data_IF_438615372510
#
_entry.id   IF_438615372510
#
_cell.length_a   1.000
_cell.length_b   1.000
_cell.length_c   1.000
_cell.angle_alpha   90.00
_cell.angle_beta   90.00
_cell.angle_gamma   90.00
#
_symmetry.space_group_name_H-M   'P 1'
#
loop_
_entity.id
_entity.type
_entity.pdbx_description
1 polymer ?
#
# COMPACT_ATOMS: atom_id res chain seq x y z
N UNK A 1 -43.73 3.13 9.92
CA UNK A 1 -43.09 2.63 10.27
C UNK A 1 -41.34 3.26 9.90
N UNK A 2 -41.33 3.88 8.75
CA UNK A 2 -39.96 4.19 8.21
C UNK A 2 -39.65 5.71 9.70
N UNK A 3 -40.82 6.32 10.15
CA UNK A 3 -40.58 7.09 11.51
C UNK A 3 -40.55 6.53 12.96
N UNK A 4 -40.88 5.15 12.74
CA UNK A 4 -40.32 4.10 13.98
C UNK A 4 -39.08 3.93 14.03
N UNK A 5 -38.49 3.39 12.68
CA UNK A 5 -36.96 2.92 12.67
C UNK A 5 -36.12 4.53 13.24
N UNK A 6 -36.32 5.49 12.76
CA UNK A 6 -35.96 6.78 13.32
C UNK A 6 -35.61 7.01 14.53
N UNK A 7 -36.95 7.10 15.14
CA UNK A 7 -36.81 7.00 16.51
C UNK A 7 -36.17 6.06 17.60
N UNK A 8 -35.91 4.88 16.78
CA UNK A 8 -35.01 3.82 17.40
C UNK A 8 -33.64 3.84 17.79
N UNK A 9 -33.26 4.40 16.42
CA UNK A 9 -32.18 4.98 16.26
C UNK A 9 -31.50 6.02 17.03
N UNK A 10 -32.62 7.32 16.82
CA UNK A 10 -31.79 8.33 17.87
C UNK A 10 -31.87 7.99 19.40
N UNK A 11 -33.26 7.14 20.17
CA UNK A 11 -32.95 6.58 21.52
C UNK A 11 -31.66 5.64 21.64
N UNK A 12 -31.26 4.75 20.72
CA UNK A 12 -29.94 3.91 21.35
C UNK A 12 -28.84 4.54 20.96
N UNK A 13 -28.48 5.66 20.01
CA UNK A 13 -27.50 6.39 20.10
C UNK A 13 -27.41 7.65 21.42
N UNK A 14 -28.92 7.95 21.62
CA UNK A 14 -28.59 8.66 22.77
C UNK A 14 -28.60 7.98 24.59
N UNK A 15 -28.76 7.10 24.58
CA UNK A 15 -28.90 6.09 25.36
C UNK A 15 -26.94 5.69 25.18
N UNK A 16 -26.84 5.20 23.84
CA UNK A 16 -25.19 4.80 24.14
C UNK A 16 -24.36 6.28 24.45
N UNK A 17 -24.90 7.46 24.11
CA UNK A 17 -23.74 8.71 24.79
C UNK A 17 -24.11 8.87 26.20
N UNK A 18 -24.79 8.76 26.49
CA UNK A 18 -25.53 8.65 28.19
C UNK A 18 -24.22 7.49 28.97
N UNK A 19 -24.52 6.13 28.06
CA UNK A 19 -23.87 5.43 28.51
C UNK A 19 -22.06 5.07 28.34
N UNK A 20 -21.28 6.35 27.94
CA UNK A 20 -20.31 6.62 27.80
C UNK A 20 -19.90 8.04 28.82
N UNK A 21 -20.71 8.61 28.84
CA UNK A 21 -20.42 9.47 29.51
C UNK A 21 -20.46 9.37 31.16
N UNK A 22 -20.62 8.28 31.84
CA UNK A 22 -21.08 7.90 32.97
C UNK A 22 -19.94 7.04 33.87
N UNK A 23 -19.02 6.94 33.42
CA UNK A 23 -17.71 5.67 33.98
C UNK A 23 -16.30 6.39 33.95
N UNK A 24 -15.87 6.07 35.73
CA UNK A 24 -15.26 6.76 36.34
C UNK A 24 -14.12 5.61 35.94
N UNK A 25 -12.68 6.07 35.39
CA UNK A 25 -11.73 5.13 35.40
C UNK A 25 -11.52 3.38 34.55
N UNK A 26 -11.59 3.84 32.99
CA UNK A 26 -11.70 2.70 32.52
C UNK A 26 -10.80 1.83 32.21
N UNK A 27 -10.71 0.53 32.95
CA UNK A 27 -9.54 -0.42 32.23
C UNK A 27 -10.05 -0.61 30.74
N UNK A 28 -9.02 -1.37 29.96
CA UNK A 28 -8.52 -0.92 28.24
C UNK A 28 -9.84 -1.91 27.88
N UNK A 29 -10.45 -3.09 28.70
CA UNK A 29 -11.02 -4.25 28.19
C UNK A 29 -12.27 -3.94 27.95
N UNK A 30 -13.04 -2.89 28.70
CA UNK A 30 -14.54 -2.50 28.41
C UNK A 30 -14.63 -1.14 27.45
N UNK A 31 -13.88 -0.96 26.99
CA UNK A 31 -13.61 0.35 26.30
C UNK A 31 -13.85 -0.47 24.62
N UNK A 32 -12.62 -1.30 24.49
CA UNK A 32 -12.44 -2.09 23.03
C UNK A 32 -13.70 -2.83 22.87
N UNK A 33 -14.83 -3.41 23.53
CA UNK A 33 -16.22 -4.38 24.22
C UNK A 33 -16.69 -3.47 23.63
N UNK A 34 -16.82 -2.05 24.22
CA UNK A 34 -17.87 -1.56 23.79
C UNK A 34 -18.08 -0.98 22.49
N UNK A 35 -16.86 -0.73 21.79
CA UNK A 35 -16.65 -0.20 20.55
C UNK A 35 -17.31 -1.26 19.54
N UNK A 36 -16.63 -2.55 19.83
CA UNK A 36 -17.06 -3.50 18.99
C UNK A 36 -18.44 -3.93 19.15
N UNK A 37 -19.16 -4.22 20.04
CA UNK A 37 -20.68 -4.16 19.84
C UNK A 37 -21.14 -2.82 19.72
N UNK A 38 -20.80 -1.38 19.56
CA UNK A 38 -21.16 -0.45 18.90
C UNK A 38 -21.08 -0.51 17.52
N UNK A 39 -19.82 -0.93 16.79
CA UNK A 39 -20.05 -1.28 15.38
C UNK A 39 -20.69 -2.35 14.88
N UNK A 40 -20.92 -3.26 15.55
CA UNK A 40 -22.03 -4.45 15.34
C UNK A 40 -23.45 -3.58 15.74
N UNK A 41 -23.85 -2.75 15.70
CA UNK A 41 -25.13 -2.51 15.74
C UNK A 41 -25.34 -1.37 14.52
N UNK A 42 -23.97 -0.49 14.41
CA UNK A 42 -24.61 0.49 13.54
C UNK A 42 -23.94 -0.40 12.08
N UNK A 43 -23.43 -1.71 11.74
CA UNK A 43 -22.87 -2.25 10.58
C UNK A 43 -24.18 -3.09 10.15
N UNK A 44 -25.57 -3.41 11.56
CA UNK A 44 -26.42 -4.24 11.07
C UNK A 44 -27.82 -3.20 10.35
N UNK A 45 -27.61 -1.90 10.33
CA UNK A 45 -28.60 -0.79 9.71
C UNK A 45 -28.05 -0.26 8.66
N UNK A 46 -28.13 -0.47 7.87
CA UNK A 46 -28.39 -0.09 6.39
C UNK A 46 -28.60 2.08 6.84
N UNK A 47 -29.26 2.06 7.56
CA UNK A 47 -29.86 3.31 7.31
C UNK A 47 -29.20 4.57 9.05
N UNK A 48 -28.54 3.53 9.81
CA UNK A 48 -28.02 4.42 10.69
C UNK A 48 -26.54 5.16 10.74
N UNK A 49 -26.19 5.15 9.85
CA UNK A 49 -25.10 5.99 9.68
C UNK A 49 -25.35 7.26 9.03
N UNK A 50 -26.82 7.92 9.71
CA UNK A 50 -27.15 9.57 9.87
C UNK A 50 -26.25 10.50 10.41
N UNK A 51 -26.41 11.54 9.88
CA UNK A 51 -25.38 12.87 9.86
C UNK A 51 -25.16 13.05 12.02
N UNK A 52 -26.68 12.94 12.13
CA UNK A 52 -26.21 12.69 13.93
C UNK A 52 -26.15 11.62 14.61
N UNK A 53 -26.06 10.47 13.90
CA UNK A 53 -25.94 9.55 14.71
C UNK A 53 -24.49 9.42 14.58
N UNK A 54 -23.49 9.88 13.46
CA UNK A 54 -22.19 10.03 13.46
C UNK A 54 -21.66 11.16 14.48
N UNK A 55 -22.26 12.09 14.34
CA UNK A 55 -22.23 13.41 15.40
C UNK A 55 -21.84 13.17 16.99
N UNK A 56 -23.45 11.92 17.48
CA UNK A 56 -22.92 11.30 18.54
C UNK A 56 -21.83 10.46 18.94
N UNK A 57 -21.42 9.53 17.72
CA UNK A 57 -20.75 8.58 17.86
C UNK A 57 -18.98 9.25 18.01
N UNK A 58 -18.96 10.54 17.55
CA UNK A 58 -17.97 11.04 17.44
C UNK A 58 -17.38 12.28 18.53
N UNK A 59 -18.81 12.26 19.28
CA UNK A 59 -18.55 13.51 20.80
C UNK A 59 -17.88 11.92 21.64
N UNK A 60 -18.84 10.48 21.39
CA UNK A 60 -18.55 9.43 22.66
C UNK A 60 -17.40 9.25 22.18
N UNK A 61 -16.93 8.80 20.97
CA UNK A 61 -15.48 8.64 20.50
C UNK A 61 -14.10 9.39 21.18
N UNK A 62 -14.32 11.00 21.29
CA UNK A 62 -13.35 11.64 21.63
C UNK A 62 -14.10 12.20 22.92
N UNK A 63 -14.68 11.68 23.79
CA UNK A 63 -15.10 11.52 25.59
C UNK A 63 -14.60 10.63 25.83
N UNK A 64 -14.50 9.33 24.86
CA UNK A 64 -13.29 7.96 25.46
C UNK A 64 -12.05 8.18 25.44
N UNK A 65 -11.74 8.98 24.44
CA UNK A 65 -10.38 9.12 23.84
C UNK A 65 -9.52 10.18 24.65
N UNK A 66 -10.73 10.72 25.38
CA UNK A 66 -9.91 12.37 25.91
C UNK A 66 -9.52 11.71 27.45
N UNK A 67 -9.88 10.28 27.85
CA UNK A 67 -9.34 9.51 28.97
C UNK A 67 -8.73 8.71 28.74
N UNK A 68 -8.08 8.18 28.09
CA UNK A 68 -6.83 7.35 27.55
C UNK A 68 -5.73 8.41 27.03
N UNK A 69 -4.69 7.12 27.18
CA UNK A 69 -3.43 7.45 26.39
C UNK A 69 -4.08 7.23 25.07
N UNK A 70 -2.92 7.49 24.19
CA UNK A 70 -2.96 6.99 22.63
C UNK A 70 -3.16 6.00 22.34
N UNK A 71 -2.46 4.72 22.70
CA UNK A 71 -2.44 3.37 22.79
C UNK A 71 -3.72 2.94 22.76
N UNK A 72 -4.46 3.10 24.21
CA UNK A 72 -6.10 3.10 24.52
C UNK A 72 -7.04 3.38 23.36
N UNK A 73 -6.75 5.14 22.91
CA UNK A 73 -7.60 5.56 21.53
C UNK A 73 -7.43 4.91 20.45
N UNK A 74 -6.51 4.43 20.09
CA UNK A 74 -5.89 3.27 18.78
C UNK A 74 -6.70 2.25 19.30
N UNK A 75 -7.02 1.69 20.31
CA UNK A 75 -7.07 0.43 20.07
C UNK A 75 -8.81 0.48 20.05
N UNK A 76 -9.39 1.01 20.71
CA UNK A 76 -11.10 1.35 20.37
C UNK A 76 -11.13 2.49 18.98
N UNK A 77 -10.41 2.83 18.17
CA UNK A 77 -10.42 3.25 17.30
C UNK A 77 -10.35 1.77 15.99
N UNK A 78 -9.95 1.26 16.31
CA UNK A 78 -9.26 -0.22 15.29
C UNK A 78 -10.36 -1.36 15.59
N UNK A 79 -11.04 -1.31 16.75
CA UNK A 79 -12.00 -2.32 17.05
C UNK A 79 -13.07 -1.77 16.50
N UNK A 80 -13.46 -0.28 16.69
CA UNK A 80 -14.69 -0.06 15.49
C UNK A 80 -14.83 -0.30 14.46
N UNK A 81 -13.43 0.09 13.82
CA UNK A 81 -13.01 0.30 12.06
C UNK A 81 -13.35 -1.41 11.60
N UNK A 82 -12.78 -2.67 12.73
CA UNK A 82 -12.52 -3.56 12.26
C UNK A 82 -14.03 -3.87 12.11
N UNK A 83 -14.93 -4.00 13.22
CA UNK A 83 -16.25 -4.21 13.04
C UNK A 83 -16.74 -3.64 12.40
N UNK A 84 -16.89 -2.40 11.97
CA UNK A 84 -17.58 -1.63 10.59
C UNK A 84 -17.37 -2.52 9.21
N UNK A 85 -15.51 -2.74 9.29
CA UNK A 85 -15.33 -3.86 7.83
C UNK A 85 -16.00 -4.88 7.91
N UNK A 86 -16.45 -5.76 9.39
CA UNK A 86 -16.68 -7.18 9.30
C UNK A 86 -18.31 -6.74 8.46
N UNK A 87 -19.11 -5.83 8.98
CA UNK A 87 -20.45 -5.95 8.64
C UNK A 87 -20.54 -5.49 7.64
N UNK A 88 -20.08 -4.42 6.72
CA UNK A 88 -20.08 -3.84 5.30
C UNK A 88 -18.87 -3.57 4.73
N UNK A 89 -18.75 -4.06 3.62
CA UNK A 89 -16.94 -3.53 2.76
C UNK A 89 -17.43 -2.00 2.41
N UNK A 90 -16.30 -1.39 2.86
CA UNK A 90 -16.43 0.32 2.79
C UNK A 90 -17.24 1.06 3.87
N UNK A 91 -17.48 0.48 4.84
CA UNK A 91 -18.46 1.13 5.74
C UNK A 91 -16.96 2.06 7.13
N UNK A 92 -16.05 1.70 6.84
CA UNK A 92 -14.91 2.06 7.93
C UNK A 92 -14.77 3.33 7.00
N UNK A 93 -14.27 3.14 5.29
CA UNK A 93 -13.56 3.82 4.93
C UNK A 93 -15.01 5.03 4.80
N UNK A 94 -16.20 4.91 4.58
CA UNK A 94 -17.35 6.04 5.00
C UNK A 94 -17.13 6.86 6.19
N UNK A 95 -17.00 5.91 7.20
CA UNK A 95 -16.90 6.27 8.93
C UNK A 95 -15.86 7.34 8.88
N UNK A 96 -14.88 7.24 8.57
CA UNK A 96 -13.71 7.62 8.50
C UNK A 96 -13.58 8.95 7.69
N UNK A 97 -14.05 9.37 6.92
CA UNK A 97 -13.99 10.16 5.31
C UNK A 97 -15.56 11.00 6.32
N UNK A 98 -15.92 10.66 6.75
CA UNK A 98 -17.25 11.76 7.72
C UNK A 98 -16.49 12.49 9.11
N UNK A 99 -16.25 11.33 9.51
CA UNK A 99 -15.09 11.85 10.71
C UNK A 99 -13.95 13.00 10.66
N UNK A 100 -13.45 13.03 9.17
CA UNK A 100 -12.48 13.62 9.07
C UNK A 100 -13.13 15.27 8.17
N UNK A 101 -13.97 15.02 7.69
CA UNK A 101 -14.94 16.24 7.13
C UNK A 101 -15.73 17.00 8.30
N UNK A 102 -15.68 16.50 8.93
CA UNK A 102 -16.47 17.43 10.52
C UNK A 102 -15.42 17.62 11.94
N UNK A 103 -14.15 17.24 11.56
CA UNK A 103 -13.25 16.84 13.04
C UNK A 103 -12.39 18.05 12.85
N UNK A 104 -11.67 18.60 14.28
CA UNK A 104 -10.62 19.40 13.94
C UNK A 104 -9.47 18.67 13.56
N UNK A 105 -8.36 19.68 13.37
CA UNK A 105 -6.64 19.18 13.32
C UNK A 105 -6.20 18.17 14.26
N UNK A 106 -6.78 18.20 15.44
CA UNK A 106 -6.45 17.44 16.59
C UNK A 106 -6.55 15.86 15.57
N UNK A 107 -8.23 15.85 15.77
CA UNK A 107 -8.86 14.78 15.37
C UNK A 107 -8.24 14.84 13.84
N UNK A 108 -7.69 15.12 12.83
CA UNK A 108 -6.93 14.80 11.84
C UNK A 108 -5.90 14.09 12.17
N UNK A 109 -5.05 14.54 13.01
CA UNK A 109 -3.38 14.22 13.74
C UNK A 109 -3.87 12.32 14.26
N UNK A 110 -4.97 12.44 14.94
CA UNK A 110 -5.60 10.81 15.42
C UNK A 110 -6.11 10.06 14.73
N UNK A 111 -6.18 10.13 13.48
CA UNK A 111 -7.39 9.44 12.55
C UNK A 111 -6.49 8.86 11.53
N UNK A 112 -5.33 9.96 11.19
CA UNK A 112 -4.31 9.98 10.23
C UNK A 112 -3.77 8.17 9.93
N UNK A 113 -3.37 7.54 10.99
CA UNK A 113 -2.91 6.09 10.89
C UNK A 113 -3.53 5.15 10.35
N UNK A 114 -5.23 5.73 11.20
CA UNK A 114 -6.53 4.39 10.74
C UNK A 114 -6.83 4.88 8.78
N UNK A 115 -7.15 6.29 8.72
CA UNK A 115 -7.08 6.50 7.37
C UNK A 115 -6.23 5.74 6.61
N UNK A 116 -5.01 5.96 6.61
CA UNK A 116 -3.95 5.19 6.05
C UNK A 116 -4.06 3.62 6.07
N UNK A 117 -4.49 3.35 7.16
CA UNK A 117 -4.61 1.69 7.57
C UNK A 117 -5.29 0.90 6.63
N UNK A 118 -6.70 1.95 6.63
CA UNK A 118 -7.98 1.51 5.53
C UNK A 118 -7.42 1.63 3.86
N UNK A 119 -6.83 2.74 3.38
CA UNK A 119 -5.89 3.17 2.47
C UNK A 119 -5.21 1.57 2.07
N UNK A 120 -4.51 1.19 2.68
CA UNK A 120 -3.36 -0.48 2.34
C UNK A 120 -4.43 -1.43 2.75
N UNK A 121 -5.03 -1.17 3.28
CA UNK A 121 -6.19 -2.61 3.19
C UNK A 121 -6.94 -2.60 2.24
N UNK A 122 -7.00 -1.20 1.78
CA UNK A 122 -7.84 -0.98 0.27
C UNK A 122 -8.86 -1.94 0.36
N UNK A 123 -10.28 -1.15 0.61
CA UNK A 123 -11.64 -1.67 0.82
C UNK A 123 -11.75 -2.19 -0.97
N UNK A 124 -12.21 -2.86 -0.49
CA UNK A 124 -11.39 -3.86 -2.21
C UNK A 124 -12.48 -3.66 -3.44
N UNK A 125 -13.78 -2.45 -3.39
CA UNK A 125 -14.39 -2.62 -4.46
C UNK A 125 -14.85 -1.26 -4.58
N UNK A 126 -15.05 -0.03 -3.95
CA UNK A 126 -15.43 1.41 -4.02
C UNK A 126 -14.12 2.35 -3.94
N UNK A 127 -14.13 2.53 -5.28
CA UNK A 127 -14.09 3.58 -6.01
C UNK A 127 -14.82 5.05 -5.44
N UNK A 128 -15.41 5.06 -4.20
CA UNK A 128 -16.27 5.93 -4.18
C UNK A 128 -15.71 7.42 -3.07
N UNK A 129 -16.54 8.31 -3.17
CA UNK A 129 -16.32 9.81 -3.10
C UNK A 129 -15.39 9.49 -1.02
N UNK A 130 -16.01 8.42 -0.61
CA UNK A 130 -15.40 8.26 0.95
C UNK A 130 -13.83 7.96 0.73
N UNK A 131 -13.09 7.41 -0.33
CA UNK A 131 -12.03 6.89 -0.29
C UNK A 131 -11.01 7.76 -1.10
N UNK A 132 -11.70 8.72 -1.83
CA UNK A 132 -11.33 9.84 -2.62
C UNK A 132 -10.89 10.71 -1.52
N UNK A 133 -11.70 10.94 -0.68
CA UNK A 133 -11.41 12.33 0.65
C UNK A 133 -10.56 11.63 1.41
N UNK A 134 -10.22 10.28 1.49
CA UNK A 134 -9.25 9.64 2.49
C UNK A 134 -8.10 9.62 1.58
N UNK A 135 -7.66 9.57 0.40
CA UNK A 135 -6.49 9.94 -0.25
C UNK A 135 -6.09 11.01 -0.54
N UNK A 136 -6.82 11.77 -0.80
CA UNK A 136 -6.31 13.64 -0.17
C UNK A 136 -6.26 13.82 1.06
N UNK A 137 -6.78 13.27 1.90
CA UNK A 137 -6.50 13.77 3.56
C UNK A 137 -5.01 13.08 4.07
N UNK A 138 -4.79 11.91 3.00
CA UNK A 138 -3.66 11.28 3.75
C UNK A 138 -2.76 11.67 2.71
N UNK A 139 -2.31 11.72 1.56
CA UNK A 139 -1.89 12.46 0.60
C UNK A 139 -1.60 13.84 0.95
N UNK A 140 -2.36 14.54 1.62
CA UNK A 140 -1.71 16.20 1.52
C UNK A 140 -1.07 16.03 3.33
N UNK A 141 -0.80 15.36 3.94
CA UNK A 141 -0.06 15.00 5.17
C UNK A 141 0.96 15.24 4.70
N UNK A 142 2.18 16.91 5.74
CA UNK A 142 2.78 16.48 5.30
C UNK A 142 4.11 15.86 6.21
N UNK A 143 4.74 14.61 5.07
CA UNK A 143 5.22 13.53 5.80
C UNK A 143 6.35 13.57 6.65
N UNK A 144 7.00 15.01 7.20
CA UNK A 144 7.41 15.16 8.22
C UNK A 144 6.62 15.27 9.42
N UNK A 145 5.43 16.30 9.57
CA UNK A 145 4.22 15.78 10.54
C UNK A 145 4.00 14.52 10.81
N UNK A 146 4.11 13.58 10.03
CA UNK A 146 3.79 12.17 10.18
C UNK A 146 4.68 11.10 10.92
N UNK A 147 6.01 11.49 11.07
CA UNK A 147 7.31 11.25 11.85
C UNK A 147 6.72 10.55 13.27
N UNK A 148 6.33 11.20 14.14
CA UNK A 148 5.60 10.76 15.48
C UNK A 148 5.06 9.48 15.07
N UNK A 149 3.92 9.73 14.36
CA UNK A 149 3.13 8.47 13.79
C UNK A 149 3.73 7.63 13.10
N UNK A 150 4.84 7.22 12.65
CA UNK A 150 5.12 5.98 12.14
C UNK A 150 5.49 4.80 13.09
N UNK A 151 5.45 5.30 13.73
CA UNK A 151 5.80 4.27 15.03
C UNK A 151 4.16 3.61 15.24
N UNK A 152 3.18 4.65 15.59
CA UNK A 152 1.60 3.77 15.20
C UNK A 152 1.72 3.06 13.67
N UNK A 153 1.97 3.69 13.19
CA UNK A 153 1.81 3.00 11.49
C UNK A 153 2.32 1.41 11.51
N UNK A 154 3.39 1.21 12.04
CA UNK A 154 4.35 0.10 12.27
C UNK A 154 3.33 -0.95 13.07
N UNK A 155 2.23 -0.80 13.89
CA UNK A 155 1.72 -1.51 14.68
C UNK A 155 0.34 -1.33 14.02
N UNK A 156 0.16 -1.01 12.85
CA UNK A 156 -1.27 -1.37 12.47
C UNK A 156 -1.19 -2.85 12.19
N UNK A 157 -2.39 -4.00 11.92
CA UNK A 157 -2.95 -4.40 11.78
C UNK A 157 -2.24 -4.82 10.11
N UNK A 158 -2.56 -4.49 9.12
CA UNK A 158 -2.19 -4.57 8.08
C UNK A 158 -0.81 -4.68 7.54
N UNK A 159 -0.03 -3.54 8.36
CA UNK A 159 1.39 -3.47 8.48
C UNK A 159 2.12 -4.90 8.73
N UNK A 160 1.28 -5.25 10.18
CA UNK A 160 2.12 -6.05 10.95
C UNK A 160 1.15 -7.55 10.37
N UNK A 161 0.42 -7.63 9.84
CA UNK A 161 0.10 -8.92 9.18
C UNK A 161 0.46 -9.15 8.19
N UNK A 162 1.31 -8.02 7.38
CA UNK A 162 1.21 -7.94 6.21
C UNK A 162 0.40 -8.70 4.89
N UNK A 163 -0.83 -7.98 5.59
CA UNK A 163 -2.40 -7.87 4.90
C UNK A 163 -2.67 -6.61 4.38
N UNK A 164 -2.24 -6.58 3.10
CA UNK A 164 -1.92 -5.40 2.37
C UNK A 164 -2.88 -5.81 0.99
N UNK A 165 -3.57 -4.73 0.47
CA UNK A 165 -4.03 -4.89 -1.05
C UNK A 165 -3.56 -5.41 -1.89
N UNK A 166 -4.01 -6.40 -2.73
CA UNK A 166 -3.01 -7.22 -3.94
C UNK A 166 -2.67 -5.94 -5.04
N UNK A 167 -4.23 -5.47 -4.85
CA UNK A 167 -4.23 -4.40 -6.02
C UNK A 167 -4.44 -3.05 -5.92
N UNK A 168 -3.24 -2.46 -4.73
CA UNK A 168 -3.03 -1.65 -4.17
C UNK A 168 -3.43 -0.24 -5.47
N UNK A 169 -2.25 -0.51 -6.14
CA UNK A 169 -1.95 0.49 -7.36
C UNK A 169 -3.00 0.72 -8.78
N UNK A 170 -4.17 -0.32 -9.01
CA UNK A 170 -5.41 -0.34 -9.82
C UNK A 170 -6.56 0.90 -8.93
N UNK A 171 -7.12 0.85 -10.12
CA UNK A 171 -6.36 1.63 -12.14
C UNK A 171 -5.00 2.04 -11.95
N UNK A 172 -4.99 3.36 -11.53
CA UNK A 172 -4.24 4.14 -10.88
C UNK A 172 -3.50 4.77 -9.77
N UNK A 173 -2.73 4.48 -8.83
CA UNK A 173 -2.95 4.65 -7.54
C UNK A 173 -2.80 6.43 -7.35
N UNK A 174 -3.47 7.19 -6.31
CA UNK A 174 -2.97 8.53 -6.14
C UNK A 174 -1.67 8.74 -6.21
N UNK A 175 -0.71 9.46 -6.69
CA UNK A 175 0.44 9.56 -7.00
C UNK A 175 0.78 10.70 -5.31
N UNK A 176 0.27 11.22 -4.99
CA UNK A 176 -0.18 11.64 -3.36
C UNK A 176 0.61 11.13 -2.40
N UNK A 177 0.22 9.51 -2.33
CA UNK A 177 0.25 8.80 -1.25
C UNK A 177 1.89 7.95 -1.81
N UNK A 178 2.61 8.29 -3.12
CA UNK A 178 3.81 7.64 -2.90
C UNK A 178 5.22 8.20 -1.86
N UNK A 179 5.33 9.33 -1.53
CA UNK A 179 5.85 9.59 -0.73
C UNK A 179 6.01 8.75 0.62
N UNK A 180 4.86 8.90 1.34
CA UNK A 180 4.41 8.59 2.51
C UNK A 180 4.64 6.70 2.48
N UNK A 181 4.80 6.65 1.12
CA UNK A 181 4.68 4.76 0.70
C UNK A 181 6.25 4.25 1.01
N UNK A 182 6.70 5.69 0.48
CA UNK A 182 8.27 5.48 0.47
C UNK A 182 8.45 5.18 1.87
N UNK A 183 8.18 6.21 2.90
CA UNK A 183 8.83 6.44 3.99
C UNK A 183 8.53 5.41 4.98
N UNK A 184 6.96 4.35 4.16
CA UNK A 184 6.86 2.98 5.05
C UNK A 184 8.00 2.30 4.42
N UNK A 185 7.89 1.94 3.72
CA UNK A 185 9.23 1.29 2.97
C UNK A 185 10.76 1.13 3.95
N UNK A 186 10.80 2.48 4.16
CA UNK A 186 12.21 3.12 5.23
C UNK A 186 11.78 2.92 6.25
N UNK A 187 11.05 2.59 6.89
CA UNK A 187 10.64 3.28 8.38
C UNK A 187 10.15 1.27 8.98
N UNK A 188 9.40 0.54 8.08
CA UNK A 188 9.32 -0.40 8.57
C UNK A 188 10.84 -1.64 8.54
N UNK A 189 11.41 -2.23 9.14
CA UNK A 189 12.81 -2.89 9.49
C UNK A 189 12.40 -4.22 8.50
N UNK A 190 13.47 -4.85 7.73
CA UNK A 190 13.29 -5.71 7.17
C UNK A 190 12.98 -5.59 5.38
N UNK A 191 12.26 -6.78 5.19
CA UNK A 191 11.99 -6.62 3.76
C UNK A 191 10.42 -6.78 3.28
N UNK A 192 8.89 -7.27 4.46
CA UNK A 192 8.35 -7.24 4.09
C UNK A 192 7.26 -6.17 3.27
N UNK A 193 7.28 -5.41 3.81
CA UNK A 193 6.64 -3.89 3.23
C UNK A 193 7.05 -3.90 1.97
N UNK A 194 8.56 -3.80 1.72
CA UNK A 194 9.06 -3.63 0.34
C UNK A 194 8.75 -4.85 -0.67
N UNK A 195 8.93 -6.22 -0.06
CA UNK A 195 8.43 -7.13 -0.81
C UNK A 195 6.90 -7.22 -1.50
N UNK A 196 6.16 -6.50 -0.52
CA UNK A 196 4.77 -6.26 -0.71
C UNK A 196 4.49 -4.83 -1.70
N UNK A 197 5.15 -3.72 -1.36
CA UNK A 197 5.21 -2.94 -2.62
C UNK A 197 5.90 -3.57 -3.81
N UNK A 198 7.01 -4.30 -4.03
CA UNK A 198 7.29 -4.70 -5.35
C UNK A 198 6.13 -5.83 -5.95
N UNK A 199 5.65 -6.89 -5.51
CA UNK A 199 4.64 -7.45 -5.42
C UNK A 199 3.25 -6.77 -6.40
N UNK A 200 2.91 -5.61 -5.43
CA UNK A 200 1.93 -4.61 -6.00
C UNK A 200 2.48 -4.28 -7.34
N UNK A 201 3.27 -3.53 -7.44
CA UNK A 201 4.06 -3.02 -9.02
C UNK A 201 4.42 -4.32 -9.70
N UNK A 202 4.33 -5.25 -9.24
CA UNK A 202 4.42 -6.67 -10.06
C UNK A 202 2.99 -6.71 -11.09
N UNK A 203 1.93 -6.95 -10.07
CA UNK A 203 0.40 -7.10 -10.13
C UNK A 203 0.32 -6.02 -11.26
N UNK A 204 0.34 -4.90 -10.61
CA UNK A 204 -0.45 -3.85 -11.52
C UNK A 204 1.17 -2.56 -11.76
N UNK A 205 1.61 -3.11 -13.11
CA UNK A 205 2.39 -2.81 -13.62
C UNK A 205 2.46 -0.82 -13.60
N UNK A 206 3.46 -0.25 -13.51
CA UNK A 206 3.93 1.32 -14.13
C UNK A 206 3.60 0.97 -15.62
N UNK A 207 3.10 2.56 -16.28
CA UNK A 207 2.82 2.94 -17.72
C UNK A 207 4.04 3.09 -18.48
N UNK A 208 5.38 2.83 -18.01
CA UNK A 208 6.39 3.62 -18.27
C UNK A 208 7.25 2.73 -19.41
N UNK A 209 7.91 2.56 -20.52
CA UNK A 209 9.05 1.79 -21.07
C UNK A 209 9.36 1.04 -20.26
N UNK A 210 9.78 -0.15 -20.34
CA UNK A 210 10.75 -1.31 -19.80
C UNK A 210 10.28 -1.73 -17.83
N UNK A 211 8.41 -0.93 -17.80
CA UNK A 211 8.25 -1.32 -16.91
C UNK A 211 8.26 -3.48 -16.46
N UNK A 212 8.03 -3.57 -17.48
CA UNK A 212 7.98 -5.06 -17.19
C UNK A 212 9.65 -5.80 -16.79
N UNK A 213 10.28 -5.14 -16.74
CA UNK A 213 11.64 -5.47 -15.74
C UNK A 213 11.18 -5.76 -14.44
N UNK A 214 10.49 -5.19 -13.83
CA UNK A 214 10.09 -5.00 -12.17
C UNK A 214 9.19 -6.47 -12.47
N UNK A 215 8.68 -7.37 -13.23
CA UNK A 215 8.40 -8.89 -12.55
C UNK A 215 10.01 -9.93 -12.78
N UNK A 216 11.20 -9.41 -13.15
CA UNK A 216 11.99 -10.25 -13.17
C UNK A 216 12.53 -10.29 -12.06
N UNK A 217 12.28 -8.92 -11.15
CA UNK A 217 12.77 -8.61 -9.32
C UNK A 217 12.35 -9.88 -8.43
N UNK A 218 13.45 -10.26 -7.56
CA UNK A 218 12.90 -10.90 -6.55
C UNK A 218 12.77 -10.07 -5.16
N UNK A 219 11.86 -10.70 -5.15
CA UNK A 219 10.76 -9.47 -3.77
C UNK A 219 11.89 -9.52 -2.31
N UNK A 220 12.73 -10.66 -2.09
CA UNK A 220 13.61 -10.76 -1.06
C UNK A 220 14.97 -10.32 -0.72
N UNK A 221 15.43 -9.62 -2.26
CA UNK A 221 16.53 -9.11 -2.12
C UNK A 221 17.15 -7.82 -1.74
N UNK A 222 17.78 -7.62 -0.96
CA UNK A 222 18.38 -6.40 -0.72
C UNK A 222 18.33 -5.78 -1.82
N UNK A 223 18.65 -5.90 -2.64
CA UNK A 223 18.90 -4.99 -4.00
C UNK A 223 17.46 -4.54 -4.74
N UNK A 224 16.65 -5.38 -4.70
CA UNK A 224 15.55 -4.80 -4.93
C UNK A 224 14.97 -3.37 -3.98
N UNK A 225 14.76 -3.03 -3.05
CA UNK A 225 14.86 -2.25 -2.20
C UNK A 225 14.98 -0.63 -2.62
N UNK A 226 16.40 -0.45 -2.82
CA UNK A 226 16.53 0.32 -3.85
C UNK A 226 15.75 1.20 -4.72
N UNK A 227 15.11 0.06 -5.59
CA UNK A 227 14.59 0.22 -6.99
C UNK A 227 13.54 1.13 -6.52
N UNK A 228 12.62 0.06 -5.57
CA UNK A 228 10.86 0.01 -5.04
C UNK A 228 11.18 1.78 -4.36
N UNK A 229 11.68 2.05 -3.90
CA UNK A 229 12.25 3.29 -3.13
C UNK A 229 12.66 4.38 -4.19
N UNK A 230 13.56 4.32 -5.63
CA UNK A 230 13.21 4.89 -6.40
C UNK A 230 11.92 5.37 -7.00
N UNK A 231 11.47 4.17 -7.43
CA UNK A 231 10.06 4.20 -8.23
C UNK A 231 8.68 5.18 -7.30
N UNK A 232 8.70 4.96 -5.75
CA UNK A 232 7.95 5.59 -5.00
C UNK A 232 8.22 7.03 -4.72
N UNK A 233 9.71 7.31 -4.72
CA UNK A 233 10.19 9.06 -4.25
C UNK A 233 9.69 9.67 -5.57
N UNK A 234 10.20 9.35 -6.84
CA UNK A 234 10.00 9.47 -8.36
C UNK A 234 8.59 10.60 -8.61
N UNK A 235 7.62 9.44 -7.83
CA UNK A 235 6.21 9.19 -8.77
C UNK A 235 6.00 8.13 -9.93
N UNK A 236 6.95 7.72 -10.16
CA UNK A 236 7.35 7.05 -11.67
C UNK A 236 6.02 5.86 -11.66
N UNK A 237 5.22 6.37 -11.97
CA UNK A 237 4.32 5.78 -13.05
C UNK A 237 4.49 6.00 -14.08
N UNK A 238 3.55 7.10 -15.02
CA UNK A 238 3.36 7.31 -16.28
C UNK A 238 5.36 7.23 -17.38
N UNK A 239 6.15 7.54 -16.01
CA UNK A 239 7.76 8.11 -16.84
C UNK A 239 8.40 7.83 -15.53
N UNK A 240 9.86 7.17 -16.18
CA UNK A 240 11.04 6.63 -14.99
C UNK A 240 11.75 7.51 -15.73
N UNK A 241 12.80 8.36 -14.45
CA UNK A 241 13.78 9.00 -14.83
C UNK A 241 15.05 8.19 -15.43
N UNK A 242 15.89 8.35 -16.01
CA UNK A 242 17.01 7.53 -16.87
C UNK A 242 17.65 6.88 -15.72
N UNK A 243 18.15 7.81 -14.49
CA UNK A 243 18.84 6.53 -13.56
C UNK A 243 17.85 6.21 -12.87
N UNK A 244 16.96 5.76 -13.01
CA UNK A 244 16.09 4.22 -12.35
C UNK A 244 15.96 3.97 -13.83
N UNK A 245 15.56 4.09 -14.93
CA UNK A 245 15.78 2.71 -15.99
C UNK A 245 17.51 2.22 -15.62
N UNK A 246 18.36 3.00 -15.71
CA UNK A 246 19.56 2.19 -15.63
C UNK A 246 19.96 1.48 -14.61
N UNK A 247 19.44 2.21 -13.68
CA UNK A 247 19.51 1.00 -11.87
C UNK A 247 18.68 -0.06 -12.09
N UNK A 248 17.67 0.00 -12.52
CA UNK A 248 17.38 -1.65 -13.03
C UNK A 248 17.63 -1.99 -14.38
N UNK A 249 18.15 -1.57 -14.82
CA UNK A 249 18.92 -2.10 -16.03
C UNK A 249 20.71 -3.05 -15.16
N UNK A 250 20.65 -2.30 -14.53
CA UNK A 250 22.00 -2.90 -13.99
C UNK A 250 21.98 -4.29 -13.02
N UNK A 251 20.79 -3.68 -12.13
CA UNK A 251 20.16 -4.74 -11.57
C UNK A 251 20.32 -6.05 -12.30
N UNK A 252 18.73 -5.90 -13.15
CA UNK A 252 18.95 -7.31 -13.90
C UNK A 252 19.83 -7.64 -14.66
N UNK A 253 20.74 -6.97 -15.68
CA UNK A 253 21.77 -7.31 -16.10
C UNK A 253 22.90 -8.39 -15.15
N UNK A 254 23.39 -7.64 -14.05
CA UNK A 254 24.04 -8.19 -12.95
C UNK A 254 23.95 -9.75 -12.55
N UNK A 255 22.00 -9.78 -12.25
CA UNK A 255 21.21 -10.95 -11.96
C UNK A 255 21.24 -12.01 -12.91
N UNK A 256 21.07 -12.07 -14.03
CA UNK A 256 21.38 -12.63 -15.33
C UNK A 256 22.74 -13.67 -15.27
N UNK A 257 23.48 -12.49 -15.48
CA UNK A 257 24.75 -12.52 -15.65
C UNK A 257 25.70 -13.62 -14.51
N UNK A 258 24.83 -13.66 -13.16
CA UNK A 258 24.89 -14.70 -12.19
C UNK A 258 24.29 -15.61 -12.09
N UNK A 259 23.61 -15.90 -13.01
CA UNK A 259 23.06 -17.32 -12.92
C UNK A 259 23.91 -18.47 -13.58
N UNK A 260 23.59 -19.51 -12.41
CA UNK A 260 24.82 -20.51 -13.15
C UNK A 260 23.21 -21.42 -14.14
N UNK A 261 24.37 -22.13 -14.58
CA UNK A 261 24.04 -22.45 -16.67
C UNK A 261 22.47 -23.25 -16.11
N UNK A 262 22.51 -24.08 -15.14
CA UNK A 262 20.96 -25.07 -14.95
C UNK A 262 20.11 -23.93 -14.78
N UNK A 263 20.23 -22.55 -14.50
CA UNK A 263 19.15 -21.42 -14.15
C UNK A 263 18.45 -20.72 -15.19
N UNK A 264 19.87 -20.49 -16.15
CA UNK A 264 19.44 -19.99 -17.26
C UNK A 264 18.59 -19.78 -18.23
N UNK A 265 17.67 -21.13 -18.15
CA UNK A 265 16.62 -21.69 -19.13
C UNK A 265 15.39 -21.37 -18.39
N UNK A 266 15.27 -20.77 -17.28
CA UNK A 266 14.05 -20.58 -16.14
C UNK A 266 13.23 -19.70 -17.09
N UNK A 267 12.06 -19.56 -16.71
CA UNK A 267 11.34 -18.79 -18.13
C UNK A 267 11.38 -17.40 -18.11
N UNK A 268 11.44 -16.65 -16.64
CA UNK A 268 11.55 -15.48 -16.60
C UNK A 268 12.79 -15.05 -17.04
N UNK A 269 14.09 -15.31 -17.14
CA UNK A 269 15.29 -15.15 -17.96
C UNK A 269 14.85 -14.41 -19.34
N UNK A 270 14.25 -15.11 -20.18
CA UNK A 270 14.01 -13.97 -21.93
C UNK A 270 13.05 -13.32 -21.24
N UNK A 271 11.88 -13.00 -21.00
CA UNK A 271 11.55 -12.01 -20.28
C UNK A 271 12.16 -10.86 -19.55
N UNK A 272 13.07 -10.96 -18.95
CA UNK A 272 14.43 -10.09 -18.30
C UNK A 272 15.13 -9.86 -19.34
N UNK A 273 15.60 -10.39 -20.38
CA UNK A 273 16.31 -9.93 -21.56
C UNK A 273 15.45 -9.13 -22.35
N UNK A 274 14.29 -9.40 -23.07
CA UNK A 274 13.49 -8.58 -23.18
C UNK A 274 13.16 -7.67 -22.91
N UNK A 275 12.64 -7.49 -21.26
CA UNK A 275 12.94 -6.21 -20.72
C UNK A 275 14.07 -5.17 -20.40
N UNK A 276 15.08 -5.64 -20.80
CA UNK A 276 15.93 -4.86 -20.93
C UNK A 276 16.54 -4.25 -22.02
N UNK A 277 15.62 -5.31 -23.30
CA UNK A 277 15.75 -4.00 -24.84
C UNK A 277 14.97 -2.84 -24.87
N UNK A 278 14.15 -2.35 -23.66
CA UNK A 278 14.17 -1.47 -23.29
C UNK A 278 14.87 0.01 -22.34
N UNK A 279 15.62 -0.96 -21.62
CA UNK A 279 16.01 -0.44 -20.33
C UNK A 279 17.79 -0.53 -21.04
N UNK A 280 18.01 0.66 -21.79
CA UNK A 280 19.52 0.46 -22.94
C UNK A 280 20.27 1.35 -21.36
N UNK A 281 21.61 0.43 -21.29
CA UNK A 281 22.51 0.61 -20.74
C UNK A 281 23.45 0.24 -20.82
N UNK A 282 24.80 0.41 -20.46
CA UNK A 282 26.26 -0.36 -21.00
C UNK A 282 26.48 -2.16 -20.29
N UNK A 283 25.62 -2.23 -19.60
CA UNK A 283 25.86 -3.27 -18.81
C UNK A 283 24.74 -4.23 -19.45
N UNK A 284 23.92 -3.69 -19.97
CA UNK A 284 22.82 -4.35 -20.77
C UNK A 284 23.28 -5.13 -22.03
N UNK A 285 24.40 -4.03 -22.90
CA UNK A 285 24.70 -4.28 -24.07
C UNK A 285 25.72 -5.18 -23.96
N UNK A 286 26.86 -4.87 -22.82
CA UNK A 286 27.48 -6.16 -22.05
C UNK A 286 27.46 -7.80 -22.14
N UNK A 287 26.04 -7.59 -21.56
CA UNK A 287 25.05 -8.78 -21.03
C UNK A 287 25.09 -9.40 -22.38
N UNK A 288 23.89 -8.98 -23.11
CA UNK A 288 24.01 -8.92 -25.06
C UNK A 288 25.08 -9.90 -25.59
N UNK A 289 26.17 -8.93 -25.73
CA UNK A 289 27.23 -9.83 -26.64
C UNK A 289 27.75 -10.60 -25.40
N UNK A 290 27.97 -10.73 -24.24
CA UNK A 290 28.19 -12.11 -23.56
C UNK A 290 27.70 -13.31 -23.87
N UNK A 291 26.27 -13.18 -24.34
CA UNK A 291 25.12 -13.79 -23.98
C UNK A 291 25.03 -14.80 -25.58
N UNK A 292 25.47 -14.21 -26.73
CA UNK A 292 25.77 -14.24 -27.86
C UNK A 292 26.97 -15.32 -28.57
N UNK A 293 28.18 -14.73 -27.22
CA UNK A 293 29.45 -15.06 -27.54
C UNK A 293 30.15 -16.73 -26.74
N UNK A 294 29.09 -16.60 -25.45
CA UNK A 294 29.21 -17.90 -24.45
C UNK A 294 29.20 -19.34 -24.91
N UNK A 295 29.97 -19.73 -25.05
CA UNK A 295 29.66 -21.52 -25.13
C UNK A 295 30.00 -22.61 -24.60
N UNK A 296 29.45 -23.75 -24.49
CA UNK A 296 29.55 -25.14 -23.97
C UNK A 296 30.76 -25.55 -25.02
N UNK A 297 31.62 -26.42 -23.93
CA UNK A 297 32.12 -26.78 -24.80
C UNK A 297 33.31 -26.50 -26.25
N UNK A 298 32.87 -25.20 -26.15
CA UNK A 298 33.90 -24.24 -27.18
C UNK A 298 32.46 -24.33 -28.99
N UNK A 299 32.09 -24.90 -28.63
CA UNK A 299 31.00 -24.71 -29.92
C UNK A 299 29.40 -25.13 -29.49
N UNK A 300 29.20 -25.61 -28.72
CA UNK A 300 27.58 -25.39 -28.62
C UNK A 300 27.38 -24.37 -27.75
N UNK A 301 26.51 -23.31 -27.97
CA UNK A 301 25.67 -21.93 -27.76
C UNK A 301 25.74 -22.32 -25.73
N UNK A 302 25.90 -22.00 -24.49
CA UNK A 302 25.37 -22.16 -23.38
C UNK A 302 23.60 -21.82 -22.99
N UNK A 303 23.71 -20.70 -23.55
CA UNK A 303 22.18 -19.88 -23.82
C UNK A 303 21.42 -21.06 -25.01
N UNK A 304 19.74 -20.38 -24.54
CA UNK A 304 18.99 -20.99 -25.50
C UNK A 304 18.89 -20.02 -26.49
N UNK A 305 18.34 -20.87 -27.87
CA UNK A 305 17.94 -19.98 -28.89
C UNK A 305 16.98 -18.31 -28.73
N UNK A 306 16.36 -19.00 -27.67
CA UNK A 306 15.43 -17.48 -27.20
C UNK A 306 15.82 -16.36 -26.40
N UNK A 307 16.56 -16.77 -25.65
CA UNK A 307 17.61 -15.71 -24.79
C UNK A 307 18.70 -15.35 -25.57
N UNK A 308 19.21 -15.95 -27.14
CA UNK A 308 20.15 -15.35 -27.30
C UNK A 308 19.60 -14.93 -28.67
N UNK A 309 17.90 -14.51 -29.17
CA UNK A 309 17.42 -14.08 -30.16
C UNK A 309 16.76 -12.49 -29.29
N UNK A 310 16.33 -12.62 -28.00
CA UNK A 310 16.51 -11.30 -26.93
C UNK A 310 18.05 -10.63 -26.83
N UNK A 311 19.05 -10.88 -26.62
CA UNK A 311 20.17 -10.54 -26.61
C UNK A 311 20.62 -9.65 -27.63
N UNK A 312 20.37 -9.85 -29.12
CA UNK A 312 20.69 -9.65 -30.14
C UNK A 312 20.09 -8.14 -29.81
N UNK A 313 18.71 -8.28 -29.46
CA UNK A 313 17.59 -7.16 -29.26
C UNK A 313 18.38 -5.90 -28.39
N UNK A 314 19.07 -6.30 -27.29
CA UNK A 314 19.93 -5.68 -26.49
C UNK A 314 21.56 -4.38 -27.40
N UNK A 315 22.23 -5.50 -28.08
CA UNK A 315 23.19 -5.35 -28.55
C UNK A 315 22.61 -4.04 -29.92
N UNK A 316 22.10 -5.01 -30.67
CA UNK A 316 21.56 -3.27 -31.81
C UNK A 316 20.83 -2.35 -31.59
N UNK A 317 20.17 -2.69 -30.22
CA UNK A 317 19.65 -0.87 -29.69
C UNK A 317 21.17 0.18 -29.04
N UNK A 318 21.96 -0.77 -28.41
CA UNK A 318 23.09 0.18 -27.91
C UNK A 318 23.79 0.98 -29.11
N UNK A 319 23.65 0.28 -30.16
CA UNK A 319 24.76 1.01 -31.40
C UNK A 319 23.78 1.95 -32.04
N UNK A 320 21.88 2.48 -32.05
CA UNK A 320 21.34 3.13 -32.46
C UNK A 320 21.24 4.15 -31.47
N UNK A 321 22.18 4.09 -30.22
CA UNK A 321 21.70 5.30 -29.47
C UNK A 321 22.92 5.58 -28.82
N UNK A 322 24.19 5.69 -29.42
CA UNK A 322 25.14 6.49 -29.72
C UNK A 322 25.44 7.39 -30.59
#
# INVERSE_FOLDING_TARGET
MIESLKGAASSGLDELGRALEGAPELDLEPGVERARLLAERLGRSAEALTPQALGALQSGLAQLASGLDTAGSDAVISALLHGLRQQRPGAASEFLAQWLALGSSADHARLFPHALHEILLGARRSAGPAQALLHDFVGKAEVERADPQFARLQRLEAVRLGRLARRFFAPTPPRALFPLLARLVEAVPGSAMCTWMLQCLQEDLPTWKGAQALRALTPHASATRPIVLAILREGAWDSASPALQEQLSNYLAKKIDALSPDRRAEPWVVTALEALADLPSPAAAALGQRILLERRYGFLPQWSGTCRKAARALFSGAESAS
#
